data_IF_023945500416
#
_entry.id   IF_023945500416
#
_cell.length_a   1.000
_cell.length_b   1.000
_cell.length_c   1.000
_cell.angle_alpha   90.00
_cell.angle_beta   90.00
_cell.angle_gamma   90.00
#
_symmetry.space_group_name_H-M   'P 1'
#
loop_
_entity.id
_entity.type
_entity.pdbx_description
1 polymer ?
#
# COMPACT_ATOMS: atom_id res chain seq x y z
N UNK A 1 -1.54 6.24 -1.16
CA UNK A 1 -0.33 5.38 -1.28
C UNK A 1 0.63 6.19 0.22
N UNK A 2 0.03 5.11 1.14
CA UNK A 2 0.51 5.06 2.41
C UNK A 2 2.10 5.01 2.88
N UNK A 3 2.53 5.63 3.64
CA UNK A 3 4.21 5.35 3.88
C UNK A 3 4.07 4.24 4.15
N UNK A 4 5.02 3.37 4.78
CA UNK A 4 5.09 2.37 5.74
C UNK A 4 5.20 2.98 6.94
N UNK A 5 6.03 3.90 7.08
CA UNK A 5 5.94 4.64 8.36
C UNK A 5 3.82 4.87 8.83
N UNK A 6 3.52 5.34 7.97
CA UNK A 6 2.03 6.14 8.46
C UNK A 6 1.37 4.51 8.41
N UNK A 7 1.78 3.47 7.65
CA UNK A 7 0.89 2.23 7.91
C UNK A 7 1.37 1.29 8.64
N UNK A 8 2.41 1.89 9.53
CA UNK A 8 2.45 1.27 10.99
C UNK A 8 2.20 1.76 12.42
N UNK A 9 2.10 3.28 11.94
CA UNK A 9 1.13 4.14 12.55
C UNK A 9 -0.22 3.19 12.67
N UNK A 10 -0.86 3.46 11.93
CA UNK A 10 -2.25 2.38 11.83
C UNK A 10 -2.78 1.70 12.23
N UNK A 11 -1.62 0.35 12.09
CA UNK A 11 -1.42 -0.81 12.23
C UNK A 11 -1.31 -0.98 14.20
N UNK A 12 -0.32 -0.21 14.77
CA UNK A 12 -0.29 0.30 15.88
C UNK A 12 -1.47 0.44 16.75
N UNK A 13 -1.86 1.93 16.18
CA UNK A 13 -3.61 2.65 16.69
C UNK A 13 -4.37 1.23 16.33
N UNK A 14 -4.59 0.34 15.20
CA UNK A 14 -5.34 -0.54 15.54
C UNK A 14 -5.38 -1.87 16.75
N UNK A 15 -4.17 -2.08 16.93
CA UNK A 15 -3.87 -2.95 18.04
C UNK A 15 -3.96 -2.55 19.28
N UNK A 16 -3.87 -1.25 19.60
CA UNK A 16 -4.48 -0.70 20.90
C UNK A 16 -5.76 -0.95 21.12
N UNK A 17 -6.60 -0.50 19.67
CA UNK A 17 -8.19 -0.10 19.59
C UNK A 17 -8.40 -2.02 20.03
N UNK A 18 -7.50 -3.05 19.18
CA UNK A 18 -8.16 -4.31 19.94
C UNK A 18 -7.83 -4.95 21.31
N UNK A 19 -6.82 -4.61 21.61
CA UNK A 19 -6.45 -4.52 23.08
C UNK A 19 -7.70 -3.93 24.26
N UNK A 20 -7.82 -2.93 23.86
CA UNK A 20 -9.06 -2.11 24.84
C UNK A 20 -10.23 -2.52 24.70
N UNK A 21 -11.03 -2.80 23.54
CA UNK A 21 -11.48 -3.55 23.31
C UNK A 21 -12.18 -5.03 23.75
N UNK A 22 -10.73 -5.50 23.85
CA UNK A 22 -10.46 -7.13 24.59
C UNK A 22 -10.64 -6.72 25.81
N UNK A 23 -10.15 -6.11 26.46
CA UNK A 23 -9.81 -5.80 28.10
C UNK A 23 -11.60 -5.49 28.24
N UNK A 24 -12.23 -4.59 27.69
CA UNK A 24 -13.33 -3.92 28.28
C UNK A 24 -14.50 -5.19 27.95
N UNK A 25 -14.44 -6.37 27.09
CA UNK A 25 -15.28 -7.56 26.78
C UNK A 25 -14.77 -8.63 27.91
N UNK A 26 -13.58 -8.73 28.03
CA UNK A 26 -13.25 -9.57 29.23
C UNK A 26 -13.97 -9.14 30.56
N UNK A 27 -14.04 -7.71 30.64
CA UNK A 27 -14.44 -7.03 31.96
C UNK A 27 -15.41 -7.49 32.30
N UNK A 28 -16.85 -7.37 31.32
CA UNK A 28 -17.93 -7.44 30.61
C UNK A 28 -18.68 -9.23 31.29
N UNK A 29 -17.23 -10.00 30.61
CA UNK A 29 -17.69 -11.27 30.71
C UNK A 29 -17.24 -12.06 32.17
N UNK A 30 -16.64 -11.07 33.05
CA UNK A 30 -15.50 -11.64 34.18
C UNK A 30 -16.47 -11.76 35.05
N UNK A 31 -17.12 -13.20 35.82
CA UNK A 31 -17.20 -14.10 36.54
C UNK A 31 -16.90 -13.12 38.03
N UNK A 32 -17.77 -12.82 39.29
CA UNK A 32 -17.20 -12.26 40.33
C UNK A 32 -16.65 -13.53 41.02
N UNK A 33 -15.04 -13.03 41.59
CA UNK A 33 -14.33 -14.35 41.85
C UNK A 33 -15.36 -14.82 43.13
N UNK A 34 -16.14 -15.95 43.47
CA UNK A 34 -16.37 -16.34 44.83
C UNK A 34 -15.11 -16.70 45.72
N UNK A 35 -15.06 -16.16 46.80
CA UNK A 35 -13.69 -17.26 48.10
C UNK A 35 -15.02 -17.58 48.54
N UNK A 36 -14.40 -19.11 49.14
CA UNK A 36 -15.22 -20.42 49.21
C UNK A 36 -15.56 -20.38 50.71
N UNK A 37 -15.83 -19.11 51.27
CA UNK A 37 -16.03 -18.84 52.78
C UNK A 37 -17.59 -18.61 53.14
N UNK A 38 -17.75 -18.11 51.83
CA UNK A 38 -19.50 -16.63 51.54
C UNK A 38 -20.85 -17.41 50.51
N UNK A 39 -20.25 -19.03 50.96
CA UNK A 39 -21.39 -19.60 49.98
C UNK A 39 -23.04 -19.56 50.29
N UNK A 40 -23.79 -19.39 51.26
CA UNK A 40 -24.98 -19.51 51.69
C UNK A 40 -25.96 -18.35 51.49
N UNK A 41 -25.90 -17.29 51.20
CA UNK A 41 -26.55 -15.92 50.89
C UNK A 41 -26.90 -14.56 50.08
N UNK A 42 -26.65 -15.44 48.44
CA UNK A 42 -27.07 -15.10 47.31
C UNK A 42 -27.73 -15.86 46.30
N UNK A 43 -29.28 -16.20 46.64
CA UNK A 43 -29.86 -16.66 45.56
C UNK A 43 -30.18 -15.00 44.78
N UNK A 44 -29.50 -14.87 43.40
CA UNK A 44 -29.90 -14.00 42.52
C UNK A 44 -29.76 -14.22 41.04
N UNK A 45 -29.81 -14.98 39.70
CA UNK A 45 -29.63 -14.70 38.69
C UNK A 45 -27.74 -15.05 38.15
N UNK A 46 -27.87 -16.65 38.32
CA UNK A 46 -26.44 -16.57 37.07
C UNK A 46 -27.35 -17.32 35.97
N UNK A 47 -27.19 -16.08 34.76
CA UNK A 47 -27.86 -16.34 33.04
C UNK A 47 -26.68 -17.35 32.77
N UNK A 48 -26.90 -18.69 32.68
CA UNK A 48 -26.38 -19.76 32.36
C UNK A 48 -25.29 -19.41 30.87
N UNK A 49 -26.00 -18.77 30.14
CA UNK A 49 -25.48 -18.70 28.54
C UNK A 49 -24.82 -17.83 28.39
N UNK A 50 -24.50 -17.19 29.35
CA UNK A 50 -22.82 -16.23 29.17
C UNK A 50 -21.49 -16.89 29.21
N UNK A 51 -21.72 -18.17 29.45
CA UNK A 51 -20.11 -19.15 29.64
C UNK A 51 -19.41 -19.35 28.24
N UNK A 52 -20.51 -20.03 27.41
CA UNK A 52 -20.10 -20.16 26.15
C UNK A 52 -20.03 -19.19 24.89
N UNK A 53 -20.17 -17.61 25.13
CA UNK A 53 -20.17 -16.58 24.08
C UNK A 53 -18.60 -16.18 25.01
N UNK A 54 -18.39 -15.76 26.53
CA UNK A 54 -17.34 -14.74 26.70
C UNK A 54 -16.24 -15.53 26.26
N UNK A 55 -16.09 -16.82 26.27
CA UNK A 55 -14.67 -17.61 25.41
C UNK A 55 -14.75 -17.35 24.47
N UNK A 56 -15.88 -17.42 23.59
CA UNK A 56 -15.75 -17.10 22.30
C UNK A 56 -15.13 -15.99 21.52
N UNK A 57 -15.71 -14.68 22.40
CA UNK A 57 -14.68 -13.55 22.31
C UNK A 57 -13.77 -13.60 22.50
N UNK A 58 -13.49 -13.97 23.43
CA UNK A 58 -12.01 -13.84 24.26
C UNK A 58 -11.33 -14.49 23.05
N UNK A 59 -11.35 -16.24 22.34
CA UNK A 59 -10.88 -16.28 20.97
C UNK A 59 -10.46 -15.35 20.45
N UNK A 60 -11.84 -14.77 19.41
CA UNK A 60 -11.33 -14.26 18.63
C UNK A 60 -10.61 -12.93 18.51
N UNK A 61 -10.63 -12.37 19.62
CA UNK A 61 -9.79 -10.81 19.78
C UNK A 61 -8.39 -11.47 20.39
N UNK A 62 -8.26 -12.80 20.72
CA UNK A 62 -6.90 -13.03 20.76
C UNK A 62 -6.23 -13.60 19.69
N UNK A 63 -7.20 -14.16 18.57
CA UNK A 63 -6.53 -14.25 17.43
C UNK A 63 -6.30 -12.89 16.60
N UNK A 64 -7.51 -11.58 16.59
CA UNK A 64 -7.06 -10.35 16.09
C UNK A 64 -5.81 -9.45 16.55
N UNK A 65 -5.31 -9.88 17.73
CA UNK A 65 -4.39 -8.89 18.29
C UNK A 65 -3.44 -10.26 18.28
N UNK A 66 -3.25 -11.40 17.71
CA UNK A 66 -2.20 -12.25 17.52
C UNK A 66 -1.99 -11.79 16.23
N UNK A 67 -3.05 -11.82 14.89
CA UNK A 67 -2.78 -11.41 13.49
C UNK A 67 -1.95 -9.81 13.76
N UNK A 68 -2.76 -9.12 13.97
CA UNK A 68 -2.33 -7.71 13.82
C UNK A 68 -0.78 -7.72 14.34
N UNK A 69 -0.29 -8.17 15.35
CA UNK A 69 0.97 -8.23 15.95
C UNK A 69 2.19 -8.96 14.74
N UNK A 70 1.79 -10.23 14.22
CA UNK A 70 2.30 -10.38 13.27
C UNK A 70 2.64 -9.79 12.26
N UNK A 71 0.89 -8.83 11.48
CA UNK A 71 1.24 -7.98 10.19
C UNK A 71 2.25 -6.58 11.06
N UNK A 72 2.20 -6.26 12.33
CA UNK A 72 3.14 -5.29 12.40
C UNK A 72 4.62 -5.72 12.40
N UNK A 73 4.88 -7.13 12.99
CA UNK A 73 6.32 -7.58 12.76
C UNK A 73 6.54 -7.57 11.19
N UNK A 74 5.73 -8.06 10.40
CA UNK A 74 6.24 -8.45 9.37
C UNK A 74 6.44 -7.19 8.55
N UNK A 75 5.83 -5.52 8.80
CA UNK A 75 5.88 -4.06 8.41
C UNK A 75 7.37 -3.88 9.05
N UNK A 76 7.80 -3.91 10.45
CA UNK A 76 9.17 -4.02 11.09
C UNK A 76 9.63 -4.06 9.63
N UNK A 77 9.80 -5.25 9.36
CA UNK A 77 10.96 -6.28 9.14
C UNK A 77 11.01 -5.42 7.30
N UNK A 78 10.29 -4.95 6.97
CA UNK A 78 9.85 -4.05 5.50
C UNK A 78 10.51 -3.27 5.58
N UNK A 79 10.48 -2.45 7.01
CA UNK A 79 10.63 -1.00 6.53
C UNK A 79 12.28 -1.15 5.87
N UNK A 80 12.84 -0.09 5.46
CA UNK A 80 13.98 0.36 4.68
C UNK A 80 15.03 0.58 5.63
N UNK A 81 16.55 0.26 5.85
CA UNK A 81 17.54 0.27 6.61
C UNK A 81 17.51 2.30 6.97
N UNK A 82 17.20 2.44 8.01
CA UNK A 82 17.32 3.87 8.70
C UNK A 82 18.49 4.34 8.97
N UNK A 83 19.38 5.17 7.85
CA UNK A 83 20.91 5.36 8.29
C UNK A 83 20.70 5.86 9.35
N UNK A 84 21.65 5.26 10.65
CA UNK A 84 21.59 5.37 11.76
C UNK A 84 22.68 6.11 12.43
N UNK A 85 23.90 6.45 11.46
CA UNK A 85 25.47 7.24 11.33
C UNK A 85 25.44 8.05 10.05
N UNK A 86 26.17 9.34 10.52
CA UNK A 86 25.99 10.02 9.90
C UNK A 86 27.21 9.65 8.55
N UNK A 87 27.85 8.74 8.65
CA UNK A 87 28.42 7.90 7.58
C UNK A 87 27.53 6.89 6.59
N UNK A 88 26.63 6.72 6.40
CA UNK A 88 25.33 5.69 6.03
C UNK A 88 24.51 6.65 5.53
N UNK A 89 24.50 8.08 6.12
CA UNK A 89 23.69 9.14 5.68
C UNK A 89 23.83 10.05 4.51
N UNK A 90 25.37 10.13 4.72
CA UNK A 90 26.48 10.49 3.71
C UNK A 90 26.37 9.37 2.45
N UNK A 91 26.65 8.23 2.88
CA UNK A 91 26.61 7.33 1.93
C UNK A 91 25.63 7.27 0.71
N UNK A 92 24.48 7.26 1.27
CA UNK A 92 23.20 7.72 1.01
C UNK A 92 22.86 8.45 0.39
N UNK A 93 23.58 10.05 0.29
CA UNK A 93 23.55 11.11 -0.41
C UNK A 93 24.46 10.94 -1.49
N UNK A 94 25.33 10.12 -1.62
CA UNK A 94 26.19 9.85 -2.43
C UNK A 94 25.74 9.10 -3.47
N UNK A 95 25.07 8.13 -3.25
CA UNK A 95 24.23 7.58 -4.00
C UNK A 95 22.99 8.07 -4.65
N UNK A 96 22.05 8.65 -3.98
CA UNK A 96 21.39 9.77 -4.74
C UNK A 96 22.05 10.59 -5.80
N UNK A 97 23.08 11.43 -5.77
CA UNK A 97 23.68 12.27 -6.97
C UNK A 97 24.07 11.08 -7.58
N UNK A 98 24.59 9.38 -7.27
CA UNK A 98 25.07 8.89 -8.63
C UNK A 98 23.32 8.74 -9.11
N UNK A 99 22.79 8.64 -8.36
CA UNK A 99 21.42 7.95 -9.38
C UNK A 99 20.77 9.54 -10.46
N UNK A 100 20.56 10.88 -9.79
CA UNK A 100 20.60 12.02 -10.20
C UNK A 100 21.04 11.86 -11.25
N UNK A 101 22.61 11.79 -11.68
CA UNK A 101 23.42 11.47 -12.76
C UNK A 101 22.70 10.65 -14.06
N UNK A 102 23.10 9.39 -13.44
CA UNK A 102 21.92 8.82 -14.36
C UNK A 102 21.10 9.14 -15.22
N UNK A 103 19.50 9.84 -14.03
CA UNK A 103 18.54 9.62 -14.76
C UNK A 103 18.76 10.89 -15.67
N UNK A 104 19.66 11.95 -15.16
CA UNK A 104 20.45 12.90 -16.21
C UNK A 104 20.78 12.43 -17.81
N UNK A 105 21.58 11.29 -17.54
CA UNK A 105 21.89 10.90 -18.93
C UNK A 105 20.96 9.93 -19.62
N UNK A 106 20.12 9.11 -18.55
CA UNK A 106 19.07 8.02 -19.36
C UNK A 106 18.23 9.14 -20.22
N UNK A 107 17.56 10.74 -19.12
CA UNK A 107 16.68 11.38 -20.41
C UNK A 107 17.22 12.32 -21.20
N UNK A 108 18.60 12.28 -21.52
CA UNK A 108 19.43 13.12 -22.40
C UNK A 108 19.28 12.12 -23.77
N UNK A 109 19.61 10.72 -23.59
CA UNK A 109 19.27 9.43 -24.53
C UNK A 109 18.21 9.14 -24.58
N UNK A 110 16.32 9.52 -24.23
CA UNK A 110 15.80 9.30 -23.93
C UNK A 110 15.27 10.53 -25.26
N UNK A 111 15.95 11.61 -24.89
CA UNK A 111 14.99 12.89 -25.56
C UNK A 111 15.64 12.96 -27.07
N UNK A 112 17.11 12.25 -27.25
CA UNK A 112 17.61 12.27 -28.73
C UNK A 112 16.84 11.25 -29.84
N UNK A 113 16.78 10.26 -28.87
CA UNK A 113 15.69 8.91 -29.39
C UNK A 113 14.07 9.79 -29.88
N UNK A 114 13.62 10.48 -28.67
CA UNK A 114 12.29 10.73 -29.17
C UNK A 114 12.60 11.87 -30.81
N UNK A 115 13.79 12.72 -30.21
CA UNK A 115 13.83 13.58 -31.44
C UNK A 115 14.05 13.20 -33.23
N UNK A 116 14.69 12.05 -33.41
CA UNK A 116 14.83 11.05 -34.06
C UNK A 116 13.61 10.50 -35.12
N UNK A 117 12.91 10.07 -33.71
CA UNK A 117 11.57 9.04 -34.31
C UNK A 117 10.98 10.77 -34.74
N UNK A 118 10.61 11.63 -34.02
CA UNK A 118 9.95 13.02 -34.18
C UNK A 118 9.74 13.42 -36.03
N UNK A 119 11.29 13.27 -36.14
CA UNK A 119 11.69 13.18 -37.96
C UNK A 119 11.28 12.79 -38.53
N UNK A 120 11.46 11.40 -38.26
CA UNK A 120 11.02 10.68 -38.71
C UNK A 120 10.09 10.25 -39.45
N UNK A 121 8.64 10.37 -38.02
CA UNK A 121 7.53 10.43 -38.08
C UNK A 121 6.78 11.31 -38.95
N UNK A 122 7.94 12.66 -39.06
CA UNK A 122 7.32 13.80 -40.13
C UNK A 122 8.20 13.45 -41.63
N UNK A 123 8.59 13.10 -41.94
CA UNK A 123 9.29 12.35 -43.21
C UNK A 123 8.11 11.37 -43.62
N UNK A 124 7.68 11.06 -42.74
CA UNK A 124 6.89 9.09 -43.09
C UNK A 124 5.51 10.08 -43.25
N UNK A 125 4.75 10.99 -42.80
CA UNK A 125 3.77 11.95 -42.95
C UNK A 125 3.62 12.61 -44.30
N UNK A 126 4.83 13.58 -44.10
CA UNK A 126 5.24 14.24 -45.72
C UNK A 126 4.61 13.27 -46.87
N UNK A 127 5.49 12.14 -46.80
CA UNK A 127 5.90 11.33 -47.92
C UNK A 127 3.89 10.68 -48.59
N UNK A 128 2.97 10.22 -47.43
CA UNK A 128 1.56 10.14 -47.08
C UNK A 128 1.03 11.47 -47.51
N UNK A 129 1.17 12.40 -47.37
CA UNK A 129 0.79 13.78 -48.24
C UNK A 129 0.81 13.66 -49.60
N UNK A 130 1.74 14.08 -49.88
CA UNK A 130 2.95 13.28 -51.11
C UNK A 130 1.78 12.59 -52.14
N UNK A 131 1.85 11.39 -51.74
CA UNK A 131 1.22 10.00 -52.20
C UNK A 131 -0.32 10.86 -52.55
N UNK A 132 -1.27 10.77 -51.31
CA UNK A 132 -2.04 11.66 -51.14
C UNK A 132 -2.57 12.29 -52.23
N UNK A 133 -1.82 13.57 -52.71
CA UNK A 133 -1.90 14.44 -52.93
C UNK A 133 -1.60 14.33 -55.08
N UNK A 134 -0.44 13.29 -55.46
CA UNK A 134 -0.37 12.59 -56.43
C UNK A 134 -1.83 11.45 -56.62
N UNK A 135 -2.63 10.83 -56.37
CA UNK A 135 -3.48 10.22 -56.33
C UNK A 135 -4.29 11.14 -56.83
N UNK A 136 -5.08 12.36 -55.84
CA UNK A 136 -5.76 13.19 -56.04
C UNK A 136 -5.77 13.99 -57.31
N UNK A 137 -4.15 14.45 -57.62
CA UNK A 137 -4.07 14.98 -58.94
C UNK A 137 -3.95 14.22 -60.15
N UNK A 138 -3.74 13.09 -60.42
CA UNK A 138 -4.15 11.89 -61.09
C UNK A 138 -5.66 11.55 -61.37
N UNK A 139 -6.34 11.64 -60.16
CA UNK A 139 -7.95 11.26 -60.51
C UNK A 139 -8.88 12.75 -61.34
N UNK A 140 -7.85 13.65 -60.40
CA UNK A 140 -8.45 15.14 -61.14
C UNK A 140 -7.64 15.46 -62.91
N UNK A 141 -6.95 14.39 -63.39
CA UNK A 141 -6.34 14.30 -64.82
C UNK A 141 -6.79 13.60 -65.61
N UNK A 142 -7.82 12.60 -65.08
CA UNK A 142 -8.89 11.84 -65.58
C UNK A 142 -10.33 12.01 -65.24
N UNK A 143 -10.24 13.41 -65.40
CA UNK A 143 -12.02 14.33 -65.30
C UNK A 143 -12.98 12.77 -65.82
N UNK A 144 -13.40 11.76 -66.05
CA UNK A 144 -14.10 11.72 -66.44
C UNK A 144 -14.58 12.11 -67.91
N UNK A 145 -14.16 11.54 -68.97
CA UNK A 145 -14.97 11.79 -70.18
C UNK A 145 -16.40 11.67 -70.05
N UNK A 146 -17.42 12.63 -70.73
CA UNK A 146 -18.76 12.81 -71.11
C UNK A 146 -19.67 11.09 -71.71
#
# INVERSE_FOLDING_TARGET
MSDRLTQLQDVVNLLADHLCNATGVLQETARPSRFGDFEQNSTTTTNSNVDNNGDDYSRLFASLITRTTSELVALIDSLPAIPSTEDDLLEQHAQLELLEQENIETTSRLEQTTELAEYLLEQVQTCLQSLSQALLDERKKFPQGQ
#
